data_IF_514415501409
#
_entry.id   IF_514415501409
#
_cell.length_a   1.000
_cell.length_b   1.000
_cell.length_c   1.000
_cell.angle_alpha   90.00
_cell.angle_beta   90.00
_cell.angle_gamma   90.00
#
_symmetry.space_group_name_H-M   'P 1'
#
loop_
_entity.id
_entity.type
_entity.pdbx_description
1 polymer ?
#
# COMPACT_ATOMS: atom_id res chain seq x y z
N UNK A 1 -5.15 -28.61 26.46
CA UNK A 1 -4.89 -27.07 26.60
C UNK A 1 -5.29 -25.84 25.24
N UNK A 2 -6.13 -25.24 26.10
CA UNK A 2 -6.79 -24.30 24.97
C UNK A 2 -5.45 -23.10 24.53
N UNK A 3 -5.00 -23.38 23.68
CA UNK A 3 -3.51 -21.97 22.89
C UNK A 3 -4.31 -20.80 22.65
N UNK A 4 -4.29 -20.16 23.75
CA UNK A 4 -5.08 -18.80 23.42
C UNK A 4 -4.56 -18.30 22.13
N UNK A 5 -4.98 -17.94 21.07
CA UNK A 5 -4.86 -17.43 19.45
C UNK A 5 -4.42 -16.20 19.58
N UNK A 6 -3.15 -15.45 19.69
CA UNK A 6 -2.73 -14.28 19.56
C UNK A 6 -3.50 -13.87 18.27
N UNK A 7 -4.06 -12.62 18.73
CA UNK A 7 -4.45 -11.98 17.41
C UNK A 7 -3.55 -11.21 16.87
N UNK A 8 -2.83 -11.18 15.61
CA UNK A 8 -1.91 -10.71 14.97
C UNK A 8 -2.33 -10.02 14.32
N UNK A 9 -2.19 -8.45 13.76
CA UNK A 9 -2.87 -7.52 12.94
C UNK A 9 -2.04 -8.20 11.96
N UNK A 10 -2.86 -7.94 10.73
CA UNK A 10 -1.71 -7.87 9.19
C UNK A 10 -1.41 -7.03 9.29
N UNK A 11 -1.13 -6.10 9.23
CA UNK A 11 -0.33 -5.10 9.15
C UNK A 11 1.49 -5.04 9.72
N UNK A 12 1.33 -5.67 10.99
CA UNK A 12 2.09 -6.24 11.99
C UNK A 12 3.13 -6.97 11.54
N UNK A 13 2.19 -7.68 10.13
CA UNK A 13 3.04 -9.30 9.97
C UNK A 13 4.43 -9.12 9.09
N UNK A 14 5.13 -9.51 9.13
CA UNK A 14 6.81 -9.32 8.68
C UNK A 14 6.50 -9.53 6.97
N UNK A 15 5.56 -10.12 6.86
CA UNK A 15 5.73 -9.98 4.95
C UNK A 15 4.81 -9.13 4.43
N UNK A 16 4.15 -8.27 5.55
CA UNK A 16 3.24 -6.73 5.20
C UNK A 16 4.24 -5.65 5.37
N UNK A 17 4.60 -5.27 3.52
CA UNK A 17 5.35 -3.90 3.75
C UNK A 17 5.11 -2.71 4.65
N UNK A 18 5.56 -1.72 4.93
CA UNK A 18 5.44 -0.73 5.33
C UNK A 18 4.48 0.09 3.96
N UNK A 19 3.41 0.33 4.46
CA UNK A 19 2.15 1.49 3.43
C UNK A 19 2.11 2.48 3.75
N UNK A 20 2.54 3.21 3.07
CA UNK A 20 2.14 5.18 3.38
C UNK A 20 1.03 5.80 2.31
N UNK A 21 0.17 6.63 2.97
CA UNK A 21 -0.65 7.39 2.19
C UNK A 21 -0.28 8.58 1.91
N UNK A 22 0.16 8.57 0.08
CA UNK A 22 1.12 9.78 -0.35
C UNK A 22 -0.39 11.17 -0.25
N UNK A 23 0.69 12.31 -0.18
CA UNK A 23 -0.85 13.68 -1.00
C UNK A 23 -0.84 13.67 -2.19
N UNK A 24 -1.63 14.04 -2.70
CA UNK A 24 -2.30 14.42 -3.92
C UNK A 24 -1.30 15.19 -5.19
N UNK A 25 -0.24 15.96 -4.07
CA UNK A 25 0.68 16.83 -5.20
C UNK A 25 2.02 15.41 -5.17
N UNK A 26 1.87 14.95 -4.55
CA UNK A 26 3.04 13.67 -4.66
C UNK A 26 2.67 12.46 -5.57
N UNK A 27 1.51 12.37 -5.63
CA UNK A 27 0.80 11.11 -6.41
C UNK A 27 0.68 12.04 -8.23
N UNK A 28 0.72 13.52 -8.15
CA UNK A 28 0.62 13.95 -9.25
C UNK A 28 2.24 13.60 -9.93
N UNK A 29 3.00 13.89 -9.36
CA UNK A 29 4.27 13.78 -9.62
C UNK A 29 4.83 12.28 -9.59
N UNK A 30 4.23 11.72 -9.40
CA UNK A 30 4.31 10.29 -9.58
C UNK A 30 4.23 9.84 -10.99
N UNK A 31 2.98 9.82 -11.21
CA UNK A 31 1.84 9.78 -12.35
C UNK A 31 2.63 10.51 -13.86
N UNK A 32 3.56 11.81 -13.26
CA UNK A 32 4.19 12.61 -14.45
C UNK A 32 5.49 12.01 -14.90
N UNK A 33 6.26 11.46 -13.33
CA UNK A 33 7.16 10.54 -13.32
C UNK A 33 7.33 9.74 -14.44
N UNK A 34 6.07 8.59 -14.43
CA UNK A 34 5.86 7.65 -15.23
C UNK A 34 5.26 6.99 -15.95
N UNK A 35 4.95 8.68 -16.41
CA UNK A 35 3.66 9.05 -17.75
C UNK A 35 2.40 8.21 -17.53
N UNK A 36 1.91 7.67 -16.85
CA UNK A 36 1.08 6.79 -16.84
C UNK A 36 -0.58 7.68 -16.12
N UNK A 37 -1.57 6.77 -16.01
CA UNK A 37 -2.73 7.40 -15.82
C UNK A 37 -2.67 6.71 -14.02
N UNK A 38 -4.08 6.89 -13.76
CA UNK A 38 -4.02 6.17 -12.08
C UNK A 38 -4.49 4.75 -12.40
N UNK A 39 -5.21 4.70 -13.25
CA UNK A 39 -6.17 3.21 -13.64
C UNK A 39 -5.21 2.56 -14.34
N UNK A 40 -4.05 3.05 -14.38
CA UNK A 40 -2.87 2.10 -15.15
C UNK A 40 -1.83 1.57 -14.51
N UNK A 41 -1.91 1.84 -13.09
CA UNK A 41 -1.17 1.60 -11.55
C UNK A 41 -1.73 0.36 -11.00
N UNK A 42 -0.95 0.03 -10.52
CA UNK A 42 -1.54 -1.30 -9.56
C UNK A 42 -2.43 -0.87 -8.92
N UNK A 43 -3.84 -1.75 -8.79
CA UNK A 43 -4.74 -0.90 -8.08
C UNK A 43 -4.90 -2.33 -6.60
N UNK A 44 -5.46 -1.15 -5.61
CA UNK A 44 -5.64 -1.91 -4.27
C UNK A 44 -6.86 -1.75 -4.16
N UNK A 45 -7.71 -2.56 -3.40
CA UNK A 45 -9.29 -1.87 -3.22
C UNK A 45 -9.20 -1.53 -1.87
N UNK A 46 -10.45 -0.33 -1.36
CA UNK A 46 -10.35 -0.29 0.06
C UNK A 46 -10.21 -1.38 1.45
N UNK A 47 -10.89 -2.01 0.92
CA UNK A 47 -10.67 -3.37 1.92
C UNK A 47 -9.99 -4.14 1.77
N UNK A 48 -8.80 -4.11 1.52
CA UNK A 48 -7.28 -4.77 1.32
C UNK A 48 -7.07 -5.03 3.09
N UNK A 49 -6.60 -6.09 3.82
CA UNK A 49 -6.35 -5.90 4.99
C UNK A 49 -5.48 -5.35 5.72
N UNK A 50 -4.41 -5.13 4.58
CA UNK A 50 -3.13 -4.31 5.02
C UNK A 50 -2.99 -3.06 5.44
N UNK A 51 -4.39 -2.33 4.32
CA UNK A 51 -4.48 -1.15 4.83
C UNK A 51 -5.58 -0.95 5.86
N UNK A 52 -6.56 -1.22 6.05
CA UNK A 52 -7.42 -1.30 6.90
C UNK A 52 -7.62 -0.46 8.06
N UNK A 53 -5.86 -0.11 8.65
CA UNK A 53 -5.52 0.61 9.90
C UNK A 53 -5.57 2.35 9.16
N UNK A 54 -5.19 2.17 7.82
CA UNK A 54 -4.66 3.71 7.22
C UNK A 54 -5.61 4.74 7.14
N UNK A 55 -7.35 4.33 7.18
CA UNK A 55 -7.98 5.24 6.87
C UNK A 55 -8.05 5.43 5.15
N UNK A 56 -7.66 5.08 4.65
CA UNK A 56 -7.64 5.22 2.89
C UNK A 56 -8.68 5.59 2.10
N UNK A 57 -9.08 6.57 1.56
CA UNK A 57 -10.40 6.99 1.04
C UNK A 57 -10.04 6.22 -0.92
N UNK A 58 -10.99 5.43 -1.85
CA UNK A 58 -11.23 5.35 -2.80
C UNK A 58 -10.52 6.74 -4.00
N UNK A 59 -9.57 6.55 -4.31
CA UNK A 59 -9.04 7.51 -5.11
C UNK A 59 -7.28 7.79 -4.58
N UNK A 60 -6.83 7.80 -3.48
CA UNK A 60 -5.80 7.64 -2.69
C UNK A 60 -4.89 6.73 -3.11
N UNK A 61 -3.46 7.43 -3.14
CA UNK A 61 -2.41 6.27 -3.99
C UNK A 61 -1.53 6.26 -2.30
N UNK A 62 -1.01 5.07 -2.80
CA UNK A 62 -0.51 4.41 -1.74
C UNK A 62 1.07 3.95 -2.07
N UNK A 63 2.23 4.49 -1.01
CA UNK A 63 3.44 4.03 -1.11
C UNK A 63 3.62 2.95 -0.45
N UNK A 64 4.17 2.49 -1.22
CA UNK A 64 4.97 0.73 -0.49
C UNK A 64 6.24 0.70 -0.36
N UNK A 65 6.74 1.04 0.62
CA UNK A 65 8.37 0.50 1.24
C UNK A 65 8.57 -1.04 1.35
N UNK A 66 9.50 -1.52 0.23
CA UNK A 66 9.69 -3.08 0.69
C UNK A 66 10.93 -3.23 0.48
N UNK A 67 11.42 -4.01 1.54
CA UNK A 67 13.01 -4.61 1.51
C UNK A 67 13.51 -5.38 0.34
N UNK A 68 14.01 -5.08 -0.79
CA UNK A 68 14.32 -6.27 -1.77
C UNK A 68 15.45 -6.98 -1.88
N UNK A 69 15.69 -8.35 -1.69
CA UNK A 69 17.04 -8.47 -1.61
C UNK A 69 18.28 -8.25 -2.53
N UNK A 70 17.87 -7.50 -3.88
CA UNK A 70 18.31 -7.55 -5.04
C UNK A 70 18.64 -5.39 -4.86
N UNK A 71 17.81 -4.98 -4.62
CA UNK A 71 18.54 -3.26 -4.92
C UNK A 71 18.00 -2.65 -3.09
N UNK A 72 18.25 -3.56 -2.15
CA UNK A 72 18.20 -3.60 -0.90
C UNK A 72 16.89 -2.65 -0.32
N UNK A 73 16.11 -1.44 -0.94
CA UNK A 73 14.67 -1.18 -0.58
C UNK A 73 14.06 -0.68 -2.05
N UNK A 74 12.88 -0.86 -2.34
CA UNK A 74 12.08 -0.86 -3.28
C UNK A 74 10.75 -0.20 -3.20
N UNK A 75 10.85 1.30 -3.75
CA UNK A 75 8.94 1.68 -3.84
C UNK A 75 8.43 1.01 -4.87
N UNK A 76 7.26 1.44 -4.38
CA UNK A 76 5.96 0.70 -5.38
C UNK A 76 4.69 2.00 -5.10
N UNK A 77 4.48 2.22 -5.76
CA UNK A 77 2.86 2.66 -5.83
C UNK A 77 1.55 1.98 -6.27
N UNK A 78 0.51 2.48 -5.47
CA UNK A 78 -0.73 1.16 -5.93
C UNK A 78 -2.14 2.42 -5.64
N UNK A 79 -2.70 2.32 -6.71
CA UNK A 79 -4.14 3.16 -6.71
C UNK A 79 -5.15 2.65 -5.86
N UNK A 80 -5.68 3.12 -5.45
CA UNK A 80 -7.11 2.86 -3.98
C UNK A 80 -8.21 2.88 -5.16
N UNK A 81 -8.97 1.52 -5.53
CA UNK A 81 -10.05 1.72 -5.93
C UNK A 81 -11.18 0.77 -5.03
N UNK A 82 -12.59 1.26 -4.98
CA UNK A 82 -13.69 0.65 -4.53
C UNK A 82 -14.37 -0.38 -4.93
N UNK A 83 -14.76 -1.63 -4.47
CA UNK A 83 -15.01 -2.73 -4.76
C UNK A 83 -16.06 -2.75 -5.80
#
# INVERSE_FOLDING_TARGET
MATKKNQVLVPDHIYVPKHEIISKQEAEDVLKKYNCKPTELPLIFVNDPAILGLGVKPGDMIKITRKSPTAGESLYYRYVVEV
#
